data_IF_366550895846
#
_entry.id   IF_366550895846
#
_cell.length_a   1.000
_cell.length_b   1.000
_cell.length_c   1.000
_cell.angle_alpha   90.00
_cell.angle_beta   90.00
_cell.angle_gamma   90.00
#
_symmetry.space_group_name_H-M   'P 1'
#
loop_
_entity.id
_entity.type
_entity.pdbx_description
1 polymer ?
#
# COMPACT_ATOMS: atom_id res chain seq x y z
N UNK A 1 17.64 1.53 8.10
CA UNK A 1 16.97 1.54 7.33
C UNK A 1 15.58 2.12 7.29
N UNK A 2 15.42 3.26 6.40
CA UNK A 2 13.55 3.47 6.17
C UNK A 2 12.86 2.53 6.16
N UNK A 3 11.57 2.10 6.60
CA UNK A 3 10.87 0.85 6.13
C UNK A 3 9.11 1.54 6.02
N UNK A 4 8.56 1.49 4.82
CA UNK A 4 7.35 1.68 5.02
C UNK A 4 6.59 0.11 4.66
N UNK A 5 5.15 0.29 5.89
CA UNK A 5 4.78 -1.15 6.08
C UNK A 5 3.46 -1.23 5.47
N UNK A 6 3.22 -2.14 4.77
CA UNK A 6 1.69 -2.81 4.77
C UNK A 6 0.73 -3.90 5.31
N UNK A 7 -0.19 -3.46 5.14
CA UNK A 7 -1.37 -4.64 5.64
C UNK A 7 -3.06 -4.46 5.28
N UNK A 8 -3.29 -5.93 5.66
CA UNK A 8 -4.74 -5.66 4.95
C UNK A 8 -5.70 -4.90 5.83
N UNK A 9 -6.67 -4.70 5.50
CA UNK A 9 -7.69 -3.61 6.91
C UNK A 9 -8.71 -5.08 6.36
N UNK A 10 -8.88 -5.51 7.95
CA UNK A 10 -9.73 -6.52 7.98
C UNK A 10 -11.11 -6.01 7.73
N UNK A 11 -11.72 -4.64 7.80
CA UNK A 11 -13.01 -3.71 7.75
C UNK A 11 -12.72 -2.39 7.12
N UNK A 12 -14.01 -2.21 6.49
CA UNK A 12 -13.72 -0.92 6.12
C UNK A 12 -12.78 -0.92 4.94
N UNK A 13 -12.28 0.65 4.44
CA UNK A 13 -12.47 2.04 5.34
C UNK A 13 -14.13 2.51 5.09
N UNK A 14 -14.40 2.98 5.72
CA UNK A 14 -15.49 4.30 5.35
C UNK A 14 -15.09 5.57 5.15
N UNK A 15 -16.04 6.52 4.48
CA UNK A 15 -15.92 7.96 4.17
C UNK A 15 -15.54 8.57 5.61
N UNK A 16 -16.04 7.82 6.64
CA UNK A 16 -15.76 8.73 8.09
C UNK A 16 -14.12 8.74 8.35
N UNK A 17 -14.20 7.91 8.15
CA UNK A 17 -12.42 6.83 8.84
C UNK A 17 -11.61 7.95 8.43
N UNK A 18 -10.48 8.37 9.37
CA UNK A 18 -9.20 8.71 9.91
C UNK A 18 -8.23 7.94 9.86
N UNK A 19 -7.23 7.87 9.24
CA UNK A 19 -6.05 6.70 9.50
C UNK A 19 -4.81 7.35 9.85
N UNK A 20 -4.04 7.17 10.72
CA UNK A 20 -2.96 7.92 11.02
C UNK A 20 -1.47 6.52 11.40
N UNK A 21 -0.51 6.77 11.39
CA UNK A 21 0.61 5.84 11.44
C UNK A 21 0.51 5.22 13.08
N UNK A 22 -0.67 5.44 13.74
CA UNK A 22 -0.60 5.19 15.48
C UNK A 22 -1.11 3.61 15.31
N UNK A 23 -1.84 3.58 14.24
CA UNK A 23 -2.87 2.33 13.44
C UNK A 23 -1.70 0.88 13.30
N UNK A 24 -0.86 1.16 13.24
CA UNK A 24 0.78 0.44 12.29
C UNK A 24 0.79 -0.75 13.54
N UNK A 25 0.69 -0.39 14.82
CA UNK A 25 0.58 -1.35 15.86
C UNK A 25 -0.38 -2.43 16.17
N UNK A 26 -1.37 -2.03 15.80
CA UNK A 26 -2.18 -3.14 15.88
C UNK A 26 -2.60 -4.10 14.28
N UNK A 27 -1.45 -3.97 13.53
CA UNK A 27 -1.73 -4.64 12.31
C UNK A 27 -0.38 -6.11 12.09
N UNK A 28 -1.03 -6.01 11.44
CA UNK A 28 -0.25 -7.86 10.93
C UNK A 28 1.27 -6.92 9.54
N UNK A 29 1.95 -6.40 9.79
CA UNK A 29 2.58 -5.58 8.48
C UNK A 29 3.40 -6.47 8.12
N UNK A 30 3.81 -6.11 6.17
CA UNK A 30 4.81 -6.97 5.48
C UNK A 30 6.06 -5.33 5.38
N UNK A 31 7.02 -5.51 5.67
CA UNK A 31 7.86 -4.44 5.76
C UNK A 31 8.86 -4.19 4.56
N UNK A 32 8.87 -2.88 3.38
CA UNK A 32 9.64 -2.65 2.54
C UNK A 32 10.33 -1.65 2.56
N UNK A 33 11.73 -1.83 2.32
CA UNK A 33 13.05 -0.88 2.44
C UNK A 33 12.47 0.70 1.63
N UNK A 34 12.64 1.46 2.13
CA UNK A 34 12.79 3.12 0.91
C UNK A 34 13.42 3.22 -0.23
N UNK A 35 14.46 2.19 -0.48
CA UNK A 35 15.06 2.65 -1.18
C UNK A 35 14.36 1.81 -2.14
N UNK A 36 13.58 0.27 -1.93
CA UNK A 36 13.33 -0.59 -3.25
C UNK A 36 12.10 0.32 -3.40
N UNK A 37 11.13 0.94 -3.00
CA UNK A 37 10.34 1.83 -3.39
C UNK A 37 10.18 2.91 -4.49
N UNK A 38 11.49 3.77 -4.11
CA UNK A 38 11.79 4.62 -4.69
C UNK A 38 12.39 4.67 -6.45
N UNK A 39 12.60 3.35 -6.30
CA UNK A 39 13.37 2.56 -7.39
C UNK A 39 12.35 2.33 -8.48
N UNK A 40 10.86 2.07 -7.96
CA UNK A 40 9.81 2.09 -8.82
C UNK A 40 8.56 3.47 -8.87
N UNK A 41 9.36 4.75 -8.35
CA UNK A 41 8.68 5.41 -8.10
C UNK A 41 7.64 5.82 -9.25
N UNK A 42 8.25 6.10 -10.26
CA UNK A 42 7.20 6.81 -11.16
C UNK A 42 6.16 5.45 -11.64
N UNK A 43 6.14 4.68 -11.54
CA UNK A 43 4.97 3.46 -12.17
C UNK A 43 4.27 3.38 -10.93
N UNK A 44 4.64 4.37 -10.08
CA UNK A 44 3.76 3.99 -8.81
C UNK A 44 2.77 5.00 -9.30
N UNK A 45 2.66 6.12 -9.94
CA UNK A 45 2.29 7.47 -10.33
C UNK A 45 0.96 6.92 -10.83
N UNK A 46 0.22 5.96 -11.37
CA UNK A 46 -0.76 5.24 -11.79
C UNK A 46 -1.56 4.26 -11.46
N UNK A 47 -1.23 4.35 -10.27
CA UNK A 47 -2.31 3.30 -9.06
C UNK A 47 -3.15 4.50 -8.00
N UNK A 48 -4.41 4.65 -8.26
CA UNK A 48 -5.10 5.49 -7.53
C UNK A 48 -5.15 4.72 -6.45
N UNK A 49 -4.79 6.37 -5.76
CA UNK A 49 -5.09 5.40 -3.79
C UNK A 49 -5.63 6.79 -3.48
N UNK A 50 -6.07 6.65 -1.98
CA UNK A 50 -5.95 7.59 -1.11
C UNK A 50 -5.27 7.98 -0.05
N UNK A 51 -5.35 9.44 0.84
CA UNK A 51 -4.31 9.89 1.65
C UNK A 51 -4.76 9.96 3.14
N UNK A 52 -4.84 9.22 3.81
CA UNK A 52 -5.31 9.05 5.22
C UNK A 52 -7.34 8.72 5.65
N UNK A 53 -7.48 8.81 4.54
CA UNK A 53 -9.48 8.60 4.25
C UNK A 53 -9.76 8.62 2.57
N UNK A 54 -10.90 8.51 2.72
CA UNK A 54 -11.41 8.22 1.56
C UNK A 54 -11.49 9.68 0.73
N UNK A 55 -11.69 10.56 1.60
CA UNK A 55 -11.95 12.07 1.06
C UNK A 55 -11.01 13.22 0.53
N UNK A 56 -9.48 12.06 0.91
CA UNK A 56 -8.40 12.85 -0.23
C UNK A 56 -7.74 11.82 -1.09
N UNK A 57 -8.22 11.56 -2.29
CA UNK A 57 -7.80 11.12 -3.73
C UNK A 57 -5.93 11.39 -3.41
N UNK A 58 -5.34 10.11 -4.39
CA UNK A 58 -4.15 10.78 -4.48
C UNK A 58 -3.82 9.36 -5.35
N UNK A 59 -2.27 9.39 -5.50
CA UNK A 59 -1.91 8.37 -6.66
C UNK A 59 -0.29 8.09 -6.32
N UNK A 60 -0.48 6.44 -6.09
CA UNK A 60 0.97 6.07 -5.60
C UNK A 60 0.49 6.15 -4.37
N UNK A 61 1.58 5.63 -3.69
CA UNK A 61 1.78 5.75 -2.00
C UNK A 61 2.86 7.70 -1.64
N UNK A 62 2.19 7.67 0.13
CA UNK A 62 2.41 8.64 0.27
C UNK A 62 4.07 7.94 0.92
N UNK A 63 4.87 9.45 0.95
CA UNK A 63 6.60 9.19 1.01
C UNK A 63 6.15 9.20 2.65
N UNK A 64 5.44 10.15 3.77
CA UNK A 64 4.69 10.17 4.84
C UNK A 64 3.69 9.66 4.97
N UNK A 65 3.02 9.56 6.36
CA UNK A 65 1.43 9.40 6.43
C UNK A 65 1.11 8.31 5.66
N UNK A 66 -0.23 8.14 5.84
CA UNK A 66 -0.71 6.73 5.62
C UNK A 66 -1.51 6.88 3.89
N UNK A 67 -1.64 5.70 3.50
CA UNK A 67 -2.20 5.38 1.89
C UNK A 67 -2.88 4.83 2.33
N UNK A 68 -4.00 4.63 1.58
CA UNK A 68 -5.00 3.72 1.16
C UNK A 68 -5.21 3.56 -0.34
N UNK A 69 -4.93 1.76 -0.29
CA UNK A 69 -4.77 1.08 -1.98
C UNK A 69 -6.68 0.37 -2.04
N UNK A 70 -7.18 0.70 -2.70
CA UNK A 70 -8.73 0.11 -2.75
C UNK A 70 -8.52 -0.91 -3.57
N UNK A 71 -9.73 -2.22 -3.18
CA UNK A 71 -9.39 -3.04 -4.32
C UNK A 71 -9.06 -3.43 -5.77
N UNK A 72 -10.14 -1.67 -5.98
CA UNK A 72 -9.48 -1.88 -7.60
C UNK A 72 -8.52 -1.44 -7.99
N UNK A 73 -7.39 -1.49 -7.24
CA UNK A 73 -6.25 -0.54 -7.69
C UNK A 73 -5.35 -2.15 -7.21
N UNK A 74 -5.41 -2.64 -6.91
CA UNK A 74 -4.81 -3.85 -6.70
C UNK A 74 -4.03 -4.67 -7.74
N UNK A 75 -4.62 -4.88 -9.08
CA UNK A 75 -4.47 -5.39 -9.65
C UNK A 75 -3.08 -4.43 -10.70
N UNK A 76 -3.13 -3.23 -10.81
CA UNK A 76 -1.91 -2.65 -11.18
C UNK A 76 -1.08 -2.14 -10.26
N UNK A 77 -1.19 -2.45 -9.14
CA UNK A 77 -0.55 -2.74 -7.75
C UNK A 77 0.98 -3.60 -8.18
N UNK A 78 -0.24 -4.60 -8.05
CA UNK A 78 0.60 -5.92 -8.51
C UNK A 78 1.19 -6.17 -9.50
N UNK A 79 0.79 -5.46 -10.57
CA UNK A 79 1.84 -5.14 -11.86
C UNK A 79 2.98 -4.66 -11.71
N UNK A 80 2.66 -3.43 -10.94
CA UNK A 80 4.05 -2.79 -10.69
C UNK A 80 5.19 -3.37 -10.32
N UNK A 81 4.54 -4.19 -9.48
CA UNK A 81 5.80 -4.76 -8.53
C UNK A 81 6.01 -5.99 -9.38
N UNK A 82 5.20 -6.78 -10.01
CA UNK A 82 6.01 -7.87 -10.88
C UNK A 82 6.57 -7.72 -12.20
N UNK A 83 6.20 -6.97 -12.37
CA UNK A 83 7.15 -6.54 -13.72
C UNK A 83 7.97 -5.16 -13.58
N UNK A 84 8.60 -5.17 -11.95
CA UNK A 84 10.09 -4.25 -12.28
C UNK A 84 11.18 -5.20 -11.27
N UNK A 85 12.28 -4.57 -11.60
CA UNK A 85 13.30 -4.56 -11.47
C UNK A 85 13.42 -5.78 -9.76
N UNK A 86 12.99 -5.25 -8.97
CA UNK A 86 12.53 -5.14 -7.69
C UNK A 86 11.30 -6.73 -7.10
N UNK A 87 11.03 -7.52 -8.29
CA UNK A 87 10.01 -8.27 -7.88
C UNK A 87 10.57 -9.30 -7.14
N UNK A 88 11.86 -10.02 -6.79
CA UNK A 88 12.32 -10.72 -6.23
C UNK A 88 12.70 -10.09 -4.71
N UNK A 89 12.63 -8.88 -4.46
CA UNK A 89 12.66 -8.51 -2.83
C UNK A 89 11.28 -7.83 -2.44
N UNK A 90 10.15 -7.85 -3.19
CA UNK A 90 8.73 -7.77 -2.95
C UNK A 90 8.06 -8.92 -2.78
N UNK A 91 8.62 -9.99 -2.85
CA UNK A 91 7.73 -10.66 -3.15
C UNK A 91 6.74 -11.35 -1.96
N UNK A 92 6.99 -11.12 -0.41
CA UNK A 92 5.86 -10.86 0.31
C UNK A 92 4.67 -9.90 0.22
N UNK A 93 5.34 -8.86 -0.10
CA UNK A 93 4.05 -7.51 -0.66
C UNK A 93 3.34 -8.15 -2.04
N UNK A 94 3.97 -8.63 -2.54
CA UNK A 94 2.98 -9.68 -3.69
C UNK A 94 2.34 -10.69 -3.21
N UNK A 95 2.44 -11.40 -1.87
CA UNK A 95 1.44 -12.08 -1.30
C UNK A 95 0.36 -11.04 -1.21
N UNK A 96 0.81 -10.41 -0.29
CA UNK A 96 -0.33 -9.50 0.85
C UNK A 96 -1.34 -9.03 -0.47
N UNK A 97 -1.05 -8.58 -1.61
CA UNK A 97 -1.63 -7.62 -2.79
C UNK A 97 -2.50 -9.10 -3.08
N UNK A 98 -1.97 -10.05 -3.32
CA UNK A 98 -2.62 -11.40 -4.28
C UNK A 98 -3.98 -11.39 -3.45
N UNK A 99 -3.39 -11.90 -1.83
CA UNK A 99 -3.84 -12.05 -0.36
C UNK A 99 -5.41 -10.72 -0.91
N UNK A 100 -5.04 -9.50 -0.50
CA UNK A 100 -6.12 -8.60 -0.74
C UNK A 100 -6.76 -8.80 -1.82
N UNK A 101 -6.77 -8.68 -2.73
CA UNK A 101 -7.19 -9.33 -3.99
C UNK A 101 -8.21 -10.19 -4.22
N UNK A 102 -7.82 -11.76 -3.12
CA UNK A 102 -8.77 -12.59 -3.31
C UNK A 102 -9.46 -11.99 -1.83
N UNK A 103 -10.18 -11.72 -1.23
CA UNK A 103 -10.77 -11.17 -0.36
C UNK A 103 -11.27 -9.71 -0.57
N UNK A 104 -11.20 -9.13 -1.63
CA UNK A 104 -11.78 -7.78 -1.99
C UNK A 104 -11.26 -6.84 -0.52
N UNK A 105 -10.10 -6.56 -0.40
CA UNK A 105 -10.02 -5.59 0.62
C UNK A 105 -9.08 -4.89 0.46
N UNK A 106 -8.81 -3.91 1.19
CA UNK A 106 -7.84 -2.82 1.07
C UNK A 106 -6.61 -3.03 1.59
N UNK A 107 -5.28 -2.48 1.14
CA UNK A 107 -4.50 -2.34 1.81
C UNK A 107 -3.82 -1.01 2.81
N UNK A 108 -3.58 -0.76 3.72
CA UNK A 108 -3.26 0.23 3.84
C UNK A 108 -1.77 0.50 4.17
N UNK A 109 -1.12 1.24 3.74
CA UNK A 109 0.53 1.82 3.80
C UNK A 109 0.68 3.12 4.20
N UNK A 110 1.38 2.57 5.58
CA UNK A 110 2.58 3.02 6.43
C UNK A 110 3.72 4.32 5.74
N UNK A 111 3.78 5.16 5.64
CA UNK A 111 4.99 5.67 5.19
C UNK A 111 6.36 5.85 5.96
N UNK A 112 7.45 6.72 5.87
CA UNK A 112 8.29 6.53 6.72
C UNK A 112 7.64 7.65 7.68
#
# INVERSE_FOLDING_TARGET
PLMHEFAILQSGPTVEDEYDSTMLSWLVSVGVEDDVLESIRERQQFIPTFYGSLKRRGKGLAYYGVTLIPPDSLAVFQDVLEFSDVEKTVMELIALVKQAREENRYIIHFGI
#
